data_IF_653179128571
#
_entry.id   IF_653179128571
#
_cell.length_a   1.000
_cell.length_b   1.000
_cell.length_c   1.000
_cell.angle_alpha   90.00
_cell.angle_beta   90.00
_cell.angle_gamma   90.00
#
_symmetry.space_group_name_H-M   'P 1'
#
loop_
_entity.id
_entity.type
_entity.pdbx_description
1 polymer ?
#
# COMPACT_ATOMS: atom_id res chain seq x y z
N UNK A 1 -31.04 -0.01 -20.43
CA UNK A 1 -30.92 -0.01 -18.42
C UNK A 1 -29.86 0.81 -17.83
N UNK A 2 -30.01 1.86 -17.61
CA UNK A 2 -28.82 2.32 -16.34
C UNK A 2 -27.94 1.35 -16.30
N UNK A 3 -26.72 1.74 -15.92
CA UNK A 3 -26.01 0.93 -14.57
C UNK A 3 -25.91 1.49 -13.87
N UNK A 4 -26.99 0.48 -12.69
CA UNK A 4 -27.25 0.57 -11.49
C UNK A 4 -26.00 0.57 -10.62
N UNK A 5 -25.70 1.31 -9.52
CA UNK A 5 -24.38 1.64 -8.44
C UNK A 5 -25.46 0.74 -7.32
N UNK A 6 -24.50 -0.28 -6.86
CA UNK A 6 -24.88 -0.56 -5.63
C UNK A 6 -24.03 -0.02 -4.36
N UNK A 7 -24.13 0.34 -3.24
CA UNK A 7 -23.80 1.08 -2.17
C UNK A 7 -23.84 -0.03 -1.31
N UNK A 8 -22.83 -0.15 -0.20
CA UNK A 8 -22.90 -1.17 0.73
C UNK A 8 -22.70 -0.08 2.22
N UNK A 9 -23.43 0.61 2.71
CA UNK A 9 -23.58 1.34 3.96
C UNK A 9 -22.97 0.30 5.37
N UNK A 10 -22.38 1.00 6.21
CA UNK A 10 -21.67 0.36 7.27
C UNK A 10 -21.42 1.01 8.55
N UNK A 11 -22.08 1.06 9.89
CA UNK A 11 -22.09 1.53 10.62
C UNK A 11 -20.45 1.15 11.69
N UNK A 12 -19.84 2.15 11.86
CA UNK A 12 -18.87 1.98 12.92
C UNK A 12 -19.42 2.04 14.11
N UNK A 13 -19.02 1.15 15.16
CA UNK A 13 -19.26 1.36 16.78
C UNK A 13 -18.03 1.18 17.06
N UNK A 14 -17.52 2.14 17.91
CA UNK A 14 -16.22 1.75 18.93
C UNK A 14 -16.74 1.04 19.79
N UNK A 15 -18.02 0.71 20.36
CA UNK A 15 -18.04 -0.08 21.24
C UNK A 15 -18.04 -1.29 21.42
N UNK A 16 -18.09 -1.65 19.72
CA UNK A 16 -17.68 -3.15 18.86
C UNK A 16 -16.39 -3.86 19.34
N UNK A 17 -15.29 -2.76 18.99
CA UNK A 17 -14.00 -2.75 19.25
C UNK A 17 -13.91 -3.47 20.83
N UNK A 18 -14.17 -2.74 21.54
CA UNK A 18 -13.73 -3.09 22.95
C UNK A 18 -14.67 -4.74 23.88
N UNK A 19 -15.98 -5.08 22.90
CA UNK A 19 -16.50 -6.20 23.19
C UNK A 19 -16.04 -7.47 22.29
N UNK A 20 -15.30 -7.37 21.38
CA UNK A 20 -14.33 -8.38 20.63
C UNK A 20 -13.00 -8.16 21.59
N UNK A 21 -12.29 -7.46 21.83
CA UNK A 21 -10.82 -7.55 22.87
C UNK A 21 -11.74 -8.18 24.14
N UNK A 22 -12.71 -7.90 24.83
CA UNK A 22 -13.08 -9.14 25.65
C UNK A 22 -13.14 -10.52 25.85
N UNK A 23 -13.74 -10.89 24.43
CA UNK A 23 -14.02 -11.86 24.47
C UNK A 23 -12.79 -12.82 23.92
N UNK A 24 -11.46 -12.05 23.71
CA UNK A 24 -10.36 -12.48 23.76
C UNK A 24 -9.95 -13.69 24.89
N UNK A 25 -10.13 -13.42 25.92
CA UNK A 25 -10.39 -14.13 27.07
C UNK A 25 -10.76 -14.94 27.34
N UNK A 26 -11.87 -15.85 26.58
CA UNK A 26 -12.21 -16.81 26.65
C UNK A 26 -12.10 -17.74 25.22
N UNK A 27 -11.11 -18.92 26.13
CA UNK A 27 -10.28 -19.66 25.05
C UNK A 27 -11.12 -20.34 23.89
N UNK A 28 -12.82 -20.24 24.29
CA UNK A 28 -13.24 -21.37 23.46
C UNK A 28 -14.04 -20.55 22.40
N UNK A 29 -14.07 -19.11 22.54
CA UNK A 29 -14.31 -17.98 21.58
C UNK A 29 -13.36 -17.24 20.65
N UNK A 30 -11.87 -17.45 21.31
CA UNK A 30 -10.54 -16.55 21.20
C UNK A 30 -10.54 -16.64 19.27
N UNK A 31 -10.58 -17.86 18.74
CA UNK A 31 -9.89 -17.69 17.12
C UNK A 31 -11.03 -17.09 16.61
N UNK A 32 -12.59 -17.25 16.92
CA UNK A 32 -13.64 -16.46 16.02
C UNK A 32 -13.51 -15.08 16.50
N UNK A 33 -13.20 -14.20 17.61
CA UNK A 33 -12.92 -13.23 18.11
C UNK A 33 -11.55 -12.55 17.44
N UNK A 34 -10.97 -13.31 17.50
CA UNK A 34 -9.21 -12.90 16.52
C UNK A 34 -9.81 -12.55 15.51
N UNK A 35 -10.23 -13.54 14.52
CA UNK A 35 -11.06 -12.90 13.17
C UNK A 35 -11.98 -12.29 13.09
N UNK A 36 -12.79 -12.10 14.16
CA UNK A 36 -13.73 -10.41 13.79
C UNK A 36 -13.28 -9.40 14.16
N UNK A 37 -11.87 -9.35 15.01
CA UNK A 37 -11.10 -7.78 15.99
C UNK A 37 -10.01 -8.15 14.14
N UNK A 38 -9.75 -9.16 13.51
CA UNK A 38 -8.83 -8.43 12.27
C UNK A 38 -9.73 -7.56 11.35
N UNK A 39 -11.32 -8.43 11.07
CA UNK A 39 -11.76 -7.98 10.18
C UNK A 39 -12.46 -6.42 10.42
N UNK A 40 -12.53 -6.33 11.55
CA UNK A 40 -12.81 -4.89 12.10
C UNK A 40 -11.56 -3.94 11.63
N UNK A 41 -10.30 -4.13 12.10
CA UNK A 41 -9.52 -3.41 12.57
C UNK A 41 -9.29 -2.82 10.85
N UNK A 42 -9.08 -3.93 9.97
CA UNK A 42 -8.90 -3.54 8.56
C UNK A 42 -9.77 -3.11 7.89
N UNK A 43 -11.54 -3.01 8.07
CA UNK A 43 -12.36 -2.07 7.88
C UNK A 43 -12.62 -0.88 8.03
N UNK A 44 -12.71 -0.90 9.41
CA UNK A 44 -13.08 0.50 9.74
C UNK A 44 -12.07 0.92 10.54
N UNK A 45 -10.32 0.71 10.95
CA UNK A 45 -9.34 1.48 11.38
C UNK A 45 -8.47 1.08 9.60
N UNK A 46 -7.93 0.44 9.37
CA UNK A 46 -6.82 0.55 8.13
C UNK A 46 -7.21 0.89 6.73
N UNK A 47 -8.76 0.69 6.28
CA UNK A 47 -8.85 1.07 4.97
C UNK A 47 -9.39 2.29 5.06
N UNK A 48 -10.01 3.22 5.94
CA UNK A 48 -10.09 4.63 6.17
C UNK A 48 -8.58 5.74 5.99
N UNK A 49 -7.76 4.63 6.82
CA UNK A 49 -6.41 5.42 7.12
C UNK A 49 -5.74 5.32 5.65
N UNK A 50 -5.92 4.23 5.17
CA UNK A 50 -5.58 4.40 3.75
C UNK A 50 -6.19 5.22 3.03
N UNK A 51 -7.35 5.03 2.52
CA UNK A 51 -7.88 5.92 1.70
C UNK A 51 -7.11 7.13 2.03
N UNK A 52 -7.41 8.25 3.58
CA UNK A 52 -6.68 9.03 3.67
C UNK A 52 -5.27 9.70 2.98
N UNK A 53 -4.96 8.44 3.47
CA UNK A 53 -3.26 8.98 3.00
C UNK A 53 -3.04 8.76 1.24
N UNK A 54 -3.74 7.92 0.57
CA UNK A 54 -3.46 8.04 -0.67
C UNK A 54 -4.24 9.24 -1.49
N UNK A 55 -5.40 9.59 -0.60
CA UNK A 55 -5.79 11.14 -1.37
C UNK A 55 -5.42 12.35 -1.02
N UNK A 56 -4.30 12.10 0.42
CA UNK A 56 -3.35 13.04 0.42
C UNK A 56 -1.88 13.28 -0.69
N UNK A 57 -1.80 11.68 -1.08
CA UNK A 57 -0.92 11.59 -1.94
C UNK A 57 -1.42 12.09 -3.71
N UNK A 58 -2.36 11.98 -3.73
CA UNK A 58 -3.08 12.59 -4.87
C UNK A 58 -3.49 13.54 -5.11
N UNK A 59 -3.62 14.43 -4.23
CA UNK A 59 -3.70 15.92 -4.19
C UNK A 59 -2.11 16.21 -4.46
N UNK A 60 -0.82 15.73 -4.01
CA UNK A 60 0.07 16.32 -4.60
C UNK A 60 0.79 16.07 -5.65
N UNK A 61 0.57 14.75 -6.39
CA UNK A 61 0.86 14.05 -7.59
C UNK A 61 -0.56 13.65 -8.61
N UNK A 62 -0.84 14.62 -9.20
CA UNK A 62 -1.75 14.48 -10.39
C UNK A 62 -1.60 13.22 -11.15
N UNK A 63 -0.49 12.50 -11.14
CA UNK A 63 0.02 11.67 -12.29
C UNK A 63 -0.57 10.26 -11.59
N UNK A 64 -0.42 10.10 -10.33
CA UNK A 64 -0.55 9.12 -9.32
C UNK A 64 -2.33 8.28 -9.86
N UNK A 65 -3.53 9.43 -9.90
CA UNK A 65 -4.71 8.71 -10.13
C UNK A 65 -4.78 8.16 -11.56
N UNK A 66 -4.48 8.80 -12.58
CA UNK A 66 -4.20 7.65 -14.32
C UNK A 66 -2.88 6.48 -13.84
N UNK A 67 -1.60 6.17 -13.19
CA UNK A 67 -0.82 5.70 -12.85
C UNK A 67 -1.87 4.29 -12.11
N UNK A 68 -2.61 4.45 -11.18
CA UNK A 68 -3.43 3.58 -10.83
C UNK A 68 -4.23 2.66 -11.32
N UNK A 69 -5.26 3.72 -12.25
CA UNK A 69 -6.24 3.00 -13.31
C UNK A 69 -5.14 1.82 -14.36
N UNK A 70 -4.38 2.62 -15.10
CA UNK A 70 -3.21 1.73 -15.57
C UNK A 70 -2.59 0.74 -15.01
N UNK A 71 -2.66 0.60 -14.26
CA UNK A 71 -1.77 -0.34 -13.49
C UNK A 71 -3.06 -1.28 -13.33
N UNK A 72 -4.05 -1.15 -12.57
CA UNK A 72 -5.27 -2.10 -12.37
C UNK A 72 -6.13 -2.59 -13.50
N UNK A 73 -5.79 -1.86 -14.80
CA UNK A 73 -5.99 -2.32 -15.99
C UNK A 73 -5.17 -3.50 -16.82
N UNK A 74 -4.10 -3.50 -16.28
CA UNK A 74 -2.87 -4.27 -16.76
C UNK A 74 -2.90 -5.23 -15.54
N UNK A 75 -3.26 -5.16 -14.25
CA UNK A 75 -3.49 -6.85 -13.50
C UNK A 75 -4.99 -7.62 -13.83
N UNK A 76 -5.72 -6.56 -14.20
CA UNK A 76 -7.42 -7.17 -15.03
C UNK A 76 -7.20 -8.00 -16.00
N UNK A 77 -6.26 -7.34 -16.98
CA UNK A 77 -6.28 -8.01 -17.99
C UNK A 77 -5.28 -9.46 -18.37
N UNK A 78 -4.08 -9.44 -16.94
CA UNK A 78 -3.54 -10.62 -16.91
C UNK A 78 -4.30 -11.58 -16.16
N UNK A 79 -5.26 -11.33 -15.49
CA UNK A 79 -6.45 -11.94 -14.41
C UNK A 79 -5.81 -12.07 -12.58
N UNK A 80 -4.35 -11.21 -12.57
CA UNK A 80 -4.50 -11.37 -11.26
C UNK A 80 -4.44 -9.99 -10.34
N UNK A 81 -6.31 -9.79 -10.76
CA UNK A 81 -6.86 -9.00 -9.38
C UNK A 81 -7.46 -9.53 -8.40
N UNK A 82 -7.42 -10.96 -8.54
CA UNK A 82 -7.74 -12.32 -7.96
C UNK A 82 -7.04 -12.64 -6.21
N UNK A 83 -5.78 -12.39 -7.07
CA UNK A 83 -4.39 -12.88 -5.76
C UNK A 83 -3.87 -11.47 -5.52
N UNK A 84 -4.25 -10.43 -5.71
CA UNK A 84 -3.82 -9.18 -5.38
C UNK A 84 -4.53 -8.11 -4.89
N UNK A 85 -4.68 -7.78 -3.87
CA UNK A 85 -5.87 -6.47 -3.38
C UNK A 85 -5.33 -5.25 -3.72
N UNK A 86 -6.25 -4.76 -3.89
CA UNK A 86 -6.69 -3.16 -4.51
C UNK A 86 -5.73 -2.54 -3.76
N UNK A 87 -5.64 -2.54 -2.09
CA UNK A 87 -5.01 -1.85 -1.58
C UNK A 87 -3.35 -1.74 -1.63
N UNK A 88 -3.19 -3.14 -1.71
CA UNK A 88 -1.19 -3.83 -2.39
C UNK A 88 -1.33 -2.44 -4.09
N UNK A 89 -1.95 -3.00 -4.65
CA UNK A 89 -1.69 -2.04 -5.95
C UNK A 89 -2.14 -0.79 -5.40
N UNK A 90 -2.68 -0.38 -5.00
CA UNK A 90 -2.65 1.65 -4.66
C UNK A 90 -1.07 1.69 -3.94
N UNK A 91 -0.95 0.73 -3.27
CA UNK A 91 0.38 1.01 -1.92
C UNK A 91 1.59 0.58 -3.43
N UNK A 92 1.51 -0.02 -3.78
CA UNK A 92 2.71 -0.55 -4.98
C UNK A 92 2.91 0.91 -6.47
N UNK A 93 1.66 1.41 -6.67
CA UNK A 93 1.82 3.14 -7.08
C UNK A 93 2.21 4.14 -6.62
N UNK A 94 1.81 3.94 -5.29
CA UNK A 94 2.33 5.11 -4.25
C UNK A 94 3.82 4.90 -4.19
N UNK A 95 4.23 3.81 -4.35
CA UNK A 95 6.10 3.22 -4.00
C UNK A 95 6.74 4.49 -4.86
N UNK A 96 6.39 4.33 -6.17
CA UNK A 96 6.75 4.52 -7.33
C UNK A 96 7.08 6.31 -7.45
N UNK A 97 5.86 7.29 -6.42
CA UNK A 97 6.26 8.63 -6.28
C UNK A 97 6.38 9.01 -5.04
N UNK A 98 6.96 8.17 -4.11
CA UNK A 98 7.56 8.26 -2.98
C UNK A 98 8.83 8.01 -2.38
N UNK A 99 9.57 7.04 -2.92
CA UNK A 99 10.42 6.78 -3.05
C UNK A 99 11.94 7.05 -4.23
N UNK A 100 11.76 8.20 -5.17
CA UNK A 100 12.41 8.57 -5.58
C UNK A 100 12.23 10.47 -6.06
N UNK A 101 12.21 11.08 -5.09
CA UNK A 101 12.32 12.79 -4.56
C UNK A 101 12.36 13.49 -6.12
N UNK A 102 13.53 12.92 -6.65
CA UNK A 102 14.39 13.66 -7.82
C UNK A 102 13.37 13.55 -9.43
N UNK A 103 12.80 12.01 -9.15
CA UNK A 103 12.54 11.65 -10.71
C UNK A 103 11.15 11.51 -10.24
N UNK A 104 9.80 12.23 -9.71
CA UNK A 104 8.92 12.09 -9.45
C UNK A 104 7.99 11.57 -10.84
N UNK A 105 7.23 10.60 -11.40
CA UNK A 105 6.82 10.58 -12.24
C UNK A 105 5.81 11.79 -12.88
N UNK A 106 5.66 12.30 -14.08
CA UNK A 106 4.79 13.54 -14.12
C UNK A 106 3.37 13.38 -14.93
N UNK A 107 3.67 11.85 -15.53
CA UNK A 107 1.94 11.38 -16.32
C UNK A 107 1.90 10.01 -16.01
N UNK A 108 0.58 9.54 -16.15
CA UNK A 108 0.10 8.72 -15.72
C UNK A 108 0.90 7.05 -16.16
N UNK A 109 1.24 6.97 -17.29
CA UNK A 109 2.36 6.31 -18.44
C UNK A 109 3.82 5.69 -17.75
N UNK A 110 4.57 7.01 -17.51
CA UNK A 110 5.77 7.18 -17.00
C UNK A 110 5.58 6.19 -15.70
N UNK A 111 4.25 6.37 -14.92
CA UNK A 111 3.98 5.68 -13.63
C UNK A 111 3.48 4.40 -13.89
N UNK A 112 3.35 4.05 -14.48
CA UNK A 112 2.89 3.00 -15.22
C UNK A 112 4.08 1.85 -15.12
N UNK A 113 4.70 2.61 -16.38
CA UNK A 113 6.05 1.56 -16.73
C UNK A 113 6.87 1.59 -15.33
N UNK A 114 7.18 2.54 -14.15
CA UNK A 114 8.27 2.58 -13.06
C UNK A 114 7.54 1.14 -12.35
N UNK A 115 6.23 1.45 -12.00
CA UNK A 115 5.34 0.28 -11.61
C UNK A 115 5.84 -0.93 -11.88
N UNK A 116 6.10 -1.46 -13.37
CA UNK A 116 6.35 -2.75 -14.01
C UNK A 116 7.84 -2.85 -13.89
N UNK A 117 8.62 -1.84 -13.42
CA UNK A 117 10.10 -2.06 -13.42
C UNK A 117 10.20 -2.39 -11.88
N UNK A 118 9.67 -1.60 -10.86
CA UNK A 118 9.77 -2.05 -9.73
C UNK A 118 9.27 -3.24 -9.68
N UNK A 119 8.17 -3.61 -10.33
CA UNK A 119 7.75 -5.56 -9.86
C UNK A 119 8.65 -6.26 -10.90
N UNK A 120 9.52 -6.03 -11.67
CA UNK A 120 10.66 -6.59 -12.39
C UNK A 120 11.78 -7.12 -11.48
N UNK A 121 12.14 -6.01 -11.14
CA UNK A 121 13.33 -5.58 -9.98
C UNK A 121 13.31 -6.03 -8.17
N UNK A 122 11.97 -6.18 -7.90
CA UNK A 122 11.35 -6.17 -6.55
C UNK A 122 11.45 -7.32 -5.90
N UNK A 123 12.67 -7.63 -5.06
CA UNK A 123 11.94 -9.53 -4.99
C UNK A 123 11.42 -8.99 -3.35
N UNK A 124 10.17 -9.60 -3.38
CA UNK A 124 9.28 -9.16 -2.16
C UNK A 124 9.03 -10.37 -0.85
N UNK A 125 10.32 -10.82 -1.61
CA UNK A 125 10.43 -12.52 -0.28
C UNK A 125 11.26 -11.63 0.81
N UNK A 126 12.61 -11.13 -0.33
CA UNK A 126 13.85 -10.78 1.01
C UNK A 126 13.52 -8.82 1.28
N UNK A 127 12.74 -8.29 0.68
CA UNK A 127 13.16 -6.77 1.29
C UNK A 127 11.31 -6.56 1.21
N UNK A 128 10.93 -6.27 2.74
CA UNK A 128 9.15 -5.76 2.86
C UNK A 128 9.56 -4.54 1.95
N UNK A 129 8.57 -3.42 1.39
CA UNK A 129 8.16 -2.51 1.08
C UNK A 129 7.47 -1.45 2.15
N UNK A 130 8.40 -0.75 2.39
CA UNK A 130 7.92 0.23 3.83
C UNK A 130 8.04 1.40 2.95
N UNK A 131 6.16 2.45 3.08
CA UNK A 131 6.37 3.74 2.54
C UNK A 131 6.19 4.84 3.43
N UNK A 132 6.67 5.77 3.69
CA UNK A 132 6.44 7.02 4.60
C UNK A 132 5.10 7.44 4.21
N UNK A 133 4.11 7.27 5.03
CA UNK A 133 2.31 7.86 4.45
C UNK A 133 2.64 8.65 5.46
N UNK A 134 2.38 10.41 5.26
CA UNK A 134 2.36 10.62 5.81
C UNK A 134 1.12 10.94 7.39
N UNK A 135 0.17 10.35 6.81
CA UNK A 135 -1.06 10.01 7.56
C UNK A 135 -1.23 8.93 7.88
N UNK A 136 -0.23 8.32 8.23
CA UNK A 136 -0.13 6.70 8.94
C UNK A 136 -0.11 6.94 10.17
N UNK A 137 0.84 7.99 10.55
CA UNK A 137 1.05 8.82 11.93
C UNK A 137 0.28 8.04 13.11
N UNK A 138 -1.02 8.21 12.98
CA UNK A 138 -1.98 7.22 14.14
C UNK A 138 -1.42 5.42 14.28
N UNK A 139 -1.42 5.21 13.06
CA UNK A 139 -1.14 3.73 12.78
C UNK A 139 0.34 3.22 13.17
N UNK A 140 1.46 4.18 12.97
CA UNK A 140 2.61 4.49 13.46
C UNK A 140 2.70 4.72 15.07
N UNK A 141 2.37 5.02 15.84
CA UNK A 141 1.91 5.48 16.88
C UNK A 141 1.26 4.03 17.60
N UNK A 142 0.45 3.05 17.04
CA UNK A 142 0.20 1.78 17.44
C UNK A 142 1.30 0.36 17.65
N UNK A 143 1.93 1.08 16.27
CA UNK A 143 3.23 0.34 15.32
C UNK A 143 4.34 0.42 16.77
N UNK A 144 4.82 1.74 17.08
CA UNK A 144 5.86 1.93 17.61
C UNK A 144 5.89 1.57 19.23
N UNK A 145 4.35 0.93 19.96
CA UNK A 145 4.74 0.50 20.77
C UNK A 145 5.03 -1.58 20.56
N UNK A 146 4.65 -1.80 19.09
CA UNK A 146 5.18 -3.14 19.04
C UNK A 146 6.64 -3.66 18.76
N UNK A 147 7.09 -2.65 18.17
CA UNK A 147 8.18 -3.09 16.71
C UNK A 147 9.30 -2.08 17.87
N UNK A 148 10.96 -2.54 18.32
CA UNK A 148 11.97 -1.31 19.00
C UNK A 148 11.98 -0.05 17.37
N UNK A 149 11.79 1.22 17.81
CA UNK A 149 11.81 1.72 16.49
C UNK A 149 12.77 1.74 15.83
N UNK A 150 14.32 1.39 16.35
CA UNK A 150 15.27 1.48 15.19
C UNK A 150 15.84 0.66 13.94
N UNK A 151 14.90 -0.75 14.32
CA UNK A 151 14.94 -1.56 13.51
C UNK A 151 14.09 -1.36 11.77
N UNK A 152 12.62 -0.90 11.99
CA UNK A 152 11.87 -0.58 11.07
C UNK A 152 12.34 0.48 10.31
N UNK A 153 13.08 1.76 10.95
CA UNK A 153 13.40 2.99 10.16
C UNK A 153 14.92 2.75 9.23
N UNK A 154 15.58 0.86 10.10
CA UNK A 154 16.78 0.65 8.95
C UNK A 154 16.47 0.02 7.90
N UNK A 155 15.15 -0.55 7.97
CA UNK A 155 14.52 -1.40 7.08
C UNK A 155 13.97 -1.00 6.60
N UNK A 156 13.57 0.57 6.26
CA UNK A 156 12.26 1.33 5.83
C UNK A 156 13.56 2.24 4.65
N UNK A 157 14.91 2.34 5.69
CA UNK A 157 15.91 3.34 4.58
C UNK A 157 16.89 2.35 3.36
N UNK A 158 16.83 1.00 4.14
CA UNK A 158 17.53 -0.12 3.35
C UNK A 158 16.59 -0.34 2.46
N UNK A 159 15.65 -0.56 1.89
CA UNK A 159 14.31 -0.79 1.16
C UNK A 159 14.46 0.12 0.24
N UNK A 160 14.39 1.73 0.67
CA UNK A 160 14.53 2.70 -0.38
C UNK A 160 15.75 2.85 -0.72
N UNK A 161 16.21 2.81 -0.19
CA UNK A 161 18.18 2.95 -1.25
C UNK A 161 17.97 1.87 -2.43
N UNK A 162 17.77 0.43 -2.50
CA UNK A 162 17.72 -0.72 -3.28
C UNK A 162 16.58 -0.46 -3.89
N UNK A 163 15.64 0.33 -4.00
CA UNK A 163 15.07 0.51 -5.01
C UNK A 163 15.28 2.10 -5.54
N UNK A 164 16.08 2.84 -5.43
CA UNK A 164 16.57 3.87 -5.69
C UNK A 164 17.49 3.42 -6.83
N UNK A 165 18.56 2.56 -6.30
CA UNK A 165 19.46 1.50 -7.28
C UNK A 165 18.62 0.91 -8.23
N UNK A 166 17.94 -0.15 -7.78
CA UNK A 166 17.33 -0.69 -9.04
C UNK A 166 16.62 0.17 -10.17
N UNK A 167 15.95 1.07 -9.75
CA UNK A 167 15.36 2.39 -10.63
C UNK A 167 16.11 3.13 -11.58
N UNK A 168 17.65 3.11 -10.80
CA UNK A 168 18.72 4.21 -11.25
C UNK A 168 19.41 2.69 -12.24
N UNK A 169 19.65 2.21 -12.10
CA UNK A 169 20.33 0.85 -13.24
C UNK A 169 20.00 0.66 -14.18
N UNK A 170 18.48 0.98 -13.97
CA UNK A 170 17.17 0.27 -15.20
C UNK A 170 16.97 1.65 -16.27
N UNK A 171 17.89 3.02 -15.70
CA UNK A 171 17.23 4.05 -16.78
C UNK A 171 18.31 4.35 -17.36
N UNK A 172 20.25 3.78 -17.29
CA UNK A 172 21.06 3.34 -17.86
C UNK A 172 20.58 2.94 -19.59
N UNK A 173 20.99 3.80 -20.23
CA UNK A 173 20.56 3.43 -21.67
C UNK A 173 22.30 2.36 -21.83
N UNK A 174 21.98 1.03 -21.67
CA UNK A 174 23.04 0.09 -22.97
C UNK A 174 23.43 1.47 -23.89
N UNK A 175 24.47 1.63 -23.57
CA UNK A 175 25.59 2.45 -24.69
C UNK A 175 26.38 1.32 -25.32
N UNK A 176 25.57 1.25 -26.54
CA UNK A 176 26.03 0.49 -28.06
C UNK A 176 27.27 1.23 -27.68
N UNK A 177 28.64 0.19 -28.05
CA UNK A 177 29.86 0.09 -28.32
C UNK A 177 29.51 0.01 -30.05
N UNK A 178 29.80 0.82 -30.52
CA UNK A 178 30.22 0.36 -31.66
C UNK A 178 31.95 -0.14 -32.59
#
# INVERSE_FOLDING_TARGET
LAPGFAFSLRIHLEREQGLLHRLLSDAHVRPRAQAALTRYDTRFVHAPAHHAALSALQDRHAALAPTVRLVRRWFGAQLLLGHVGPETLDLLCAAVFLTNAHAVPATGLQGYVRVLTLLAHWDSREVPLLLPLENATRLAHQRKAALSAGGVRALARESAQRFTVALGEAAEPHGGAG
#
